data_IF_104677048822
#
_entry.id   IF_104677048822
#
_cell.length_a   1.000
_cell.length_b   1.000
_cell.length_c   1.000
_cell.angle_alpha   90.00
_cell.angle_beta   90.00
_cell.angle_gamma   90.00
#
_symmetry.space_group_name_H-M   'P 1'
#
loop_
_entity.id
_entity.type
_entity.pdbx_description
1 polymer ?
#
# COMPACT_ATOMS: atom_id res chain seq x y z
N UNK A 1 -6.70 -20.35 19.28
CA UNK A 1 -7.02 -19.19 18.37
C UNK A 1 -5.72 -19.00 17.82
N UNK A 2 -6.25 -18.98 16.29
CA UNK A 2 -5.77 -19.02 15.16
C UNK A 2 -5.07 -17.31 15.14
N UNK A 3 -3.71 -17.75 14.55
CA UNK A 3 -2.86 -16.36 14.39
C UNK A 3 -3.76 -15.58 13.07
N UNK A 4 -4.00 -16.17 12.01
CA UNK A 4 -4.93 -15.31 10.91
C UNK A 4 -6.51 -15.79 11.51
N UNK A 5 -7.43 -14.70 11.17
CA UNK A 5 -9.04 -15.20 10.97
C UNK A 5 -8.92 -16.30 10.22
N UNK A 6 -9.15 -17.15 9.74
CA UNK A 6 -9.68 -18.19 8.42
C UNK A 6 -11.23 -18.20 7.99
N UNK A 7 -11.83 -17.55 8.98
CA UNK A 7 -12.93 -17.06 8.33
C UNK A 7 -13.34 -15.82 8.08
N UNK A 8 -12.31 -14.89 7.59
CA UNK A 8 -12.45 -13.45 6.69
C UNK A 8 -12.30 -14.12 5.57
N UNK A 9 -12.80 -13.59 4.36
CA UNK A 9 -12.18 -13.67 2.92
C UNK A 9 -11.36 -12.56 2.66
N UNK A 10 -10.28 -13.36 2.24
CA UNK A 10 -9.14 -12.50 1.83
C UNK A 10 -8.92 -10.96 1.19
N UNK A 11 -9.81 -10.65 -0.07
CA UNK A 11 -10.26 -9.60 -0.32
C UNK A 11 -11.58 -10.25 -0.32
N UNK A 12 -12.10 -8.29 -0.16
CA UNK A 12 -13.87 -8.07 -0.73
C UNK A 12 -14.20 -6.86 -0.96
N UNK A 13 -15.32 -6.71 -1.66
CA UNK A 13 -15.83 -5.45 -1.53
C UNK A 13 -15.63 -4.53 -0.52
N UNK A 14 -15.70 -2.96 -0.89
CA UNK A 14 -15.56 -1.96 0.46
C UNK A 14 -16.28 -2.03 1.33
N UNK A 15 -16.46 -2.22 2.59
CA UNK A 15 -17.27 -2.00 3.42
C UNK A 15 -18.09 -0.63 3.74
N UNK A 16 -18.79 -0.22 3.92
CA UNK A 16 -20.03 1.02 4.12
C UNK A 16 -19.63 1.65 5.65
N UNK A 17 -19.92 0.63 6.43
CA UNK A 17 -19.96 0.66 7.49
C UNK A 17 -18.52 1.18 8.60
N UNK A 18 -17.96 1.79 7.98
CA UNK A 18 -16.59 2.52 8.59
C UNK A 18 -16.23 3.09 9.83
N UNK A 19 -15.02 2.48 10.62
CA UNK A 19 -14.36 2.94 11.70
C UNK A 19 -14.65 4.61 11.95
N UNK A 20 -14.60 5.27 12.96
CA UNK A 20 -14.02 6.40 12.80
C UNK A 20 -12.62 6.95 12.51
N UNK A 21 -11.58 5.86 12.65
CA UNK A 21 -10.96 6.17 12.22
C UNK A 21 -10.38 6.29 10.63
N UNK A 22 -11.27 5.38 10.02
CA UNK A 22 -11.37 5.27 8.55
C UNK A 22 -12.56 6.18 8.10
N UNK A 23 -13.28 7.04 9.10
CA UNK A 23 -13.87 7.99 8.71
C UNK A 23 -13.11 9.38 8.30
N UNK A 24 -12.22 9.91 8.98
CA UNK A 24 -11.24 10.82 9.62
C UNK A 24 -10.48 10.92 8.03
N UNK A 25 -10.89 11.77 7.52
CA UNK A 25 -10.34 11.94 6.45
C UNK A 25 -10.85 11.27 4.81
N UNK A 26 -12.03 10.57 4.65
CA UNK A 26 -12.19 9.99 4.17
C UNK A 26 -12.66 10.96 2.72
N UNK A 27 -11.83 10.39 1.30
CA UNK A 27 -12.08 11.28 0.03
C UNK A 27 -13.31 10.49 -0.31
N UNK A 28 -14.90 10.96 -0.78
CA UNK A 28 -15.31 10.80 -1.50
C UNK A 28 -15.06 11.18 -2.91
N UNK A 29 -14.93 10.25 -4.00
CA UNK A 29 -15.25 10.42 -5.16
C UNK A 29 -16.29 10.38 -5.83
N UNK A 30 -16.96 11.35 -6.51
CA UNK A 30 -18.26 11.04 -7.26
C UNK A 30 -18.04 11.61 -8.94
N UNK A 31 -17.77 11.35 -9.79
CA UNK A 31 -18.24 11.54 -10.91
C UNK A 31 -19.26 11.22 -11.73
N UNK A 32 -20.03 12.39 -11.94
CA UNK A 32 -20.69 12.26 -12.72
C UNK A 32 -21.23 12.87 -13.87
N UNK A 33 -21.82 13.16 -15.17
CA UNK A 33 -22.06 13.47 -16.56
C UNK A 33 -23.53 13.71 -16.93
N UNK A 34 -23.66 14.64 -16.52
CA UNK A 34 -25.49 14.71 -16.90
C UNK A 34 -26.01 13.93 -15.70
N UNK A 35 -26.70 13.05 -15.57
CA UNK A 35 -27.54 11.99 -14.97
C UNK A 35 -26.64 10.53 -14.30
N UNK A 36 -25.85 10.72 -15.36
CA UNK A 36 -24.88 9.42 -15.41
C UNK A 36 -24.06 9.41 -14.41
N UNK A 37 -24.41 8.42 -13.20
CA UNK A 37 -22.90 8.44 -12.08
C UNK A 37 -22.06 7.40 -13.07
N UNK A 38 -20.93 8.22 -13.79
CA UNK A 38 -19.79 7.44 -14.19
C UNK A 38 -19.05 6.56 -12.89
N UNK A 39 -18.19 7.38 -11.96
CA UNK A 39 -17.68 6.47 -10.85
C UNK A 39 -18.12 7.40 -9.51
N UNK A 40 -18.86 6.30 -8.64
CA UNK A 40 -18.76 6.68 -7.07
C UNK A 40 -18.42 5.73 -6.62
N UNK A 41 -17.13 6.27 -5.50
CA UNK A 41 -16.02 5.49 -4.72
C UNK A 41 -15.54 6.57 -2.94
N UNK A 42 -15.68 5.58 -2.29
CA UNK A 42 -14.67 6.41 -1.11
C UNK A 42 -13.52 6.06 -1.08
N UNK A 43 -12.31 6.47 -0.24
CA UNK A 43 -10.96 5.87 -0.29
C UNK A 43 -10.70 6.37 1.09
N UNK A 44 -10.52 5.57 2.14
CA UNK A 44 -9.60 6.27 3.57
C UNK A 44 -8.67 6.25 3.51
N UNK A 45 -7.35 7.22 4.06
CA UNK A 45 -6.38 7.11 4.07
C UNK A 45 -5.37 6.21 3.87
N UNK A 46 -5.77 5.18 3.98
CA UNK A 46 -4.79 4.31 3.44
C UNK A 46 -4.93 3.89 2.34
N UNK A 47 -6.12 3.82 1.77
CA UNK A 47 -6.49 3.80 0.59
C UNK A 47 -5.61 5.10 -0.30
N UNK A 48 -6.02 5.92 0.08
CA UNK A 48 -5.55 6.94 -0.30
C UNK A 48 -3.33 6.72 -0.92
N UNK A 49 -3.10 6.14 0.29
CA UNK A 49 -1.55 6.09 0.67
C UNK A 49 -1.56 5.24 -0.27
N UNK A 50 -2.18 4.09 -0.72
CA UNK A 50 -2.56 3.10 -1.61
C UNK A 50 -2.13 3.67 -3.16
N UNK A 51 -3.33 4.74 -3.22
CA UNK A 51 -3.26 4.97 -4.64
C UNK A 51 -2.28 5.88 -4.82
N UNK A 52 -1.35 7.10 -3.97
CA UNK A 52 -0.36 7.40 -4.00
C UNK A 52 1.52 6.86 -4.62
N UNK A 53 0.94 6.02 -3.95
CA UNK A 53 2.27 4.95 -3.98
C UNK A 53 2.28 3.84 -5.26
N UNK A 54 0.59 3.82 -5.59
CA UNK A 54 0.34 3.31 -7.46
C UNK A 54 1.09 4.27 -8.34
N UNK A 55 0.75 5.63 -8.52
CA UNK A 55 1.17 6.82 -9.15
C UNK A 55 2.71 6.94 -8.66
N UNK A 56 3.16 6.71 -8.19
CA UNK A 56 4.79 7.22 -7.82
C UNK A 56 5.14 5.68 -8.93
N UNK A 57 5.04 4.77 -8.21
CA UNK A 57 5.41 3.43 -8.30
C UNK A 57 5.21 3.36 -10.31
N UNK A 58 3.95 3.42 -10.74
CA UNK A 58 3.93 3.81 -11.81
C UNK A 58 4.89 4.50 -12.91
N UNK A 59 4.88 5.76 -12.35
CA UNK A 59 5.82 6.82 -12.95
C UNK A 59 7.07 6.44 -12.89
N UNK A 60 7.81 5.86 -11.81
CA UNK A 60 8.94 5.79 -11.92
C UNK A 60 9.35 4.73 -12.95
N UNK A 61 8.96 3.84 -12.75
CA UNK A 61 8.98 2.13 -13.60
C UNK A 61 8.58 2.42 -14.83
N UNK A 62 7.62 3.48 -15.25
CA UNK A 62 7.43 3.78 -16.48
C UNK A 62 8.47 4.54 -17.10
N UNK A 63 9.12 5.76 -16.31
CA UNK A 63 10.03 6.13 -17.14
C UNK A 63 11.62 6.07 -17.29
N UNK A 64 11.59 5.00 -16.19
CA UNK A 64 12.89 3.95 -16.47
C UNK A 64 12.60 2.74 -17.43
N UNK A 65 11.85 2.86 -18.13
CA UNK A 65 11.63 1.88 -19.31
C UNK A 65 11.70 2.59 -20.47
N UNK A 66 10.35 3.56 -20.47
CA UNK A 66 10.50 4.45 -22.26
C UNK A 66 10.88 5.81 -22.46
N UNK A 67 11.11 6.31 -21.06
CA UNK A 67 11.60 7.70 -21.11
C UNK A 67 13.68 8.03 -21.37
N UNK A 68 14.06 8.50 -22.64
CA UNK A 68 15.57 8.34 -22.46
C UNK A 68 15.94 9.70 -21.84
N UNK A 69 15.80 9.93 -20.42
CA UNK A 69 16.34 11.05 -19.38
C UNK A 69 17.59 10.26 -18.82
N UNK A 70 18.58 11.06 -18.70
CA UNK A 70 19.76 10.26 -17.81
C UNK A 70 19.61 9.78 -16.47
N UNK A 71 20.14 8.59 -15.95
CA UNK A 71 20.21 7.96 -15.02
C UNK A 71 19.90 9.16 -13.54
N UNK A 72 20.83 10.03 -13.67
CA UNK A 72 21.18 10.94 -12.66
C UNK A 72 19.73 12.01 -12.42
N UNK A 73 19.45 12.26 -13.77
CA UNK A 73 18.60 12.96 -13.54
C UNK A 73 16.67 12.42 -12.59
N UNK A 74 16.46 11.23 -13.41
CA UNK A 74 15.68 10.54 -12.90
C UNK A 74 16.11 10.25 -11.41
N UNK A 75 17.42 9.69 -11.02
CA UNK A 75 17.87 9.65 -9.59
C UNK A 75 17.18 10.85 -8.54
N UNK A 76 17.74 11.85 -8.99
CA UNK A 76 17.12 13.13 -8.87
C UNK A 76 15.95 13.30 -8.41
N UNK A 77 14.91 13.54 -9.57
CA UNK A 77 13.59 13.23 -9.82
C UNK A 77 13.13 12.29 -8.58
N UNK A 78 12.99 11.25 -8.99
CA UNK A 78 12.26 10.14 -8.11
C UNK A 78 12.38 10.10 -6.55
N UNK A 79 13.99 10.39 -6.58
CA UNK A 79 14.01 10.46 -4.81
C UNK A 79 13.63 11.66 -4.41
N UNK A 80 13.48 12.75 -5.16
CA UNK A 80 12.66 13.91 -4.28
C UNK A 80 11.11 13.09 -3.78
N UNK A 81 10.45 12.96 -5.21
CA UNK A 81 8.94 12.41 -4.98
C UNK A 81 8.73 11.16 -3.90
N UNK A 82 9.96 10.56 -3.71
CA UNK A 82 9.86 9.48 -2.83
C UNK A 82 9.55 9.90 -1.42
N UNK A 83 10.69 10.52 -1.28
CA UNK A 83 10.87 11.58 0.04
C UNK A 83 9.38 12.18 0.37
N UNK A 84 8.78 13.14 -0.74
CA UNK A 84 7.79 13.87 -0.53
C UNK A 84 6.50 12.78 -0.37
N UNK A 85 6.49 11.39 -0.75
CA UNK A 85 5.53 10.70 -1.18
C UNK A 85 5.45 9.93 0.39
N UNK A 86 6.76 9.72 0.98
CA UNK A 86 7.03 8.68 2.35
C UNK A 86 6.56 9.96 3.83
N UNK A 87 6.50 11.05 3.11
CA UNK A 87 6.28 12.28 4.10
C UNK A 87 4.28 12.40 4.23
N UNK A 88 4.34 12.33 2.69
CA UNK A 88 1.86 11.89 2.71
C UNK A 88 1.91 11.28 3.30
N UNK A 89 2.53 10.09 2.66
CA UNK A 89 1.80 8.88 3.56
C UNK A 89 2.25 8.36 4.95
N UNK A 90 2.98 9.28 5.94
CA UNK A 90 3.28 9.00 7.02
C UNK A 90 1.83 10.36 7.56
N UNK A 91 1.88 11.43 7.11
CA UNK A 91 1.08 12.04 7.51
C UNK A 91 -0.62 11.86 7.30
N UNK A 92 -0.78 11.30 5.95
CA UNK A 92 -2.05 10.15 6.09
C UNK A 92 -2.43 9.12 7.11
N UNK A 93 -1.35 8.24 7.20
CA UNK A 93 -1.42 6.78 7.85
C UNK A 93 -1.44 7.29 9.81
N UNK A 94 -0.84 8.10 9.95
CA UNK A 94 -0.11 8.64 11.07
C UNK A 94 -1.36 8.22 12.52
N UNK A 95 -2.31 9.17 12.57
CA UNK A 95 -3.46 8.75 13.48
C UNK A 95 -3.99 7.48 12.94
N UNK A 96 -4.39 6.61 11.93
CA UNK A 96 -4.41 5.24 11.92
C UNK A 96 -3.88 4.47 12.84
N UNK A 97 -2.32 4.37 12.23
CA UNK A 97 -1.14 3.35 12.68
C UNK A 97 -1.42 3.76 14.26
N UNK A 98 -1.47 4.76 14.51
CA UNK A 98 -1.76 5.12 16.31
C UNK A 98 -3.01 4.72 16.96
N UNK A 99 -3.96 4.55 16.25
CA UNK A 99 -5.14 3.81 16.85
C UNK A 99 -5.25 2.63 16.61
N UNK A 100 -4.20 1.78 15.74
CA UNK A 100 -4.77 0.37 15.50
C UNK A 100 -3.14 0.05 16.37
N UNK A 101 -2.32 0.71 17.16
CA UNK A 101 -1.44 0.57 17.98
C UNK A 101 -0.26 -0.25 17.01
N UNK A 102 -0.13 -0.32 15.72
CA UNK A 102 0.99 -0.27 15.12
C UNK A 102 1.88 0.36 13.91
N UNK A 103 2.27 1.76 14.82
CA UNK A 103 3.17 2.71 14.12
C UNK A 103 4.55 2.29 13.94
N UNK A 104 4.70 1.16 14.13
CA UNK A 104 6.13 0.55 14.05
C UNK A 104 5.84 -0.39 12.34
N UNK A 105 4.86 -0.30 12.06
CA UNK A 105 4.75 -0.20 10.29
C UNK A 105 5.28 0.83 9.22
N UNK A 106 4.71 1.93 9.88
CA UNK A 106 4.94 3.19 9.51
C UNK A 106 6.54 3.29 9.29
N UNK A 107 7.42 3.57 10.59
CA UNK A 107 8.55 3.16 10.83
C UNK A 107 9.37 2.46 9.54
N UNK A 108 8.84 0.78 9.34
CA UNK A 108 9.12 0.23 8.63
C UNK A 108 9.52 0.41 7.40
N UNK A 109 8.16 1.11 6.90
CA UNK A 109 7.80 1.74 5.50
C UNK A 109 9.21 2.79 5.31
N UNK A 110 8.87 3.65 5.89
CA UNK A 110 10.03 4.85 6.17
C UNK A 110 11.29 4.36 5.76
N UNK A 111 12.12 3.35 6.82
CA UNK A 111 12.92 3.16 7.02
C UNK A 111 13.73 2.55 5.24
N UNK A 112 12.76 1.17 5.08
CA UNK A 112 12.86 0.70 3.79
C UNK A 112 12.75 1.57 2.75
N UNK A 113 12.27 2.78 2.59
CA UNK A 113 11.99 3.86 1.52
C UNK A 113 13.43 3.97 1.18
N UNK A 114 13.88 4.81 2.50
CA UNK A 114 15.33 5.60 2.44
C UNK A 114 16.61 4.65 2.38
N UNK A 115 16.39 3.36 2.55
CA UNK A 115 17.44 2.51 2.21
C UNK A 115 17.61 2.00 0.84
N UNK A 116 16.16 2.07 0.12
CA UNK A 116 15.88 1.69 -1.13
C UNK A 116 16.54 2.61 -1.97
N UNK A 117 16.32 4.38 -1.22
CA UNK A 117 16.89 5.40 -1.95
C UNK A 117 18.16 4.95 -1.90
N UNK A 118 18.95 5.27 -1.06
CA UNK A 118 20.44 5.34 -0.52
C UNK A 118 21.45 4.81 -1.84
N UNK A 119 20.58 2.96 -1.87
CA UNK A 119 21.57 2.08 -2.46
C UNK A 119 21.23 2.13 -3.97
N UNK A 120 19.55 2.80 -4.81
CA UNK A 120 19.12 3.07 -5.80
C UNK A 120 20.40 4.34 -6.55
N UNK A 121 20.76 5.20 -5.48
CA UNK A 121 21.55 6.55 -5.90
C UNK A 121 22.77 6.03 -5.89
N UNK A 122 23.45 5.91 -4.95
CA UNK A 122 24.80 5.34 -4.81
C UNK A 122 24.72 4.25 -5.91
N UNK A 123 24.27 3.74 -6.40
CA UNK A 123 24.34 2.65 -8.10
C UNK A 123 24.65 3.35 -8.81
N UNK A 124 24.01 4.66 -8.96
CA UNK A 124 23.90 6.01 -9.98
C UNK A 124 24.49 6.51 -9.71
N UNK A 125 25.31 7.14 -8.96
CA UNK A 125 26.05 8.09 -8.82
C UNK A 125 27.89 7.41 -8.20
N UNK A 126 27.74 6.78 -7.75
CA UNK A 126 29.02 5.93 -7.49
C UNK A 126 29.31 4.27 -8.39
N UNK A 127 28.35 4.62 -9.42
CA UNK A 127 28.72 3.88 -10.21
C UNK A 127 28.53 2.17 -9.65
N UNK A 128 27.88 1.74 -8.76
CA UNK A 128 28.03 0.46 -8.27
C UNK A 128 27.36 -0.32 -9.41
N UNK A 129 27.57 -0.87 -10.44
CA UNK A 129 26.89 -1.59 -11.44
C UNK A 129 26.25 -2.89 -10.46
N UNK A 130 27.00 -3.73 -10.16
CA UNK A 130 25.71 -4.91 -9.33
C UNK A 130 24.26 -3.94 -9.05
N UNK A 131 24.38 -3.21 -8.28
CA UNK A 131 22.49 -2.37 -7.72
C UNK A 131 22.46 -1.59 -8.84
N UNK A 132 23.03 -1.80 -9.73
CA UNK A 132 21.87 -0.60 -10.63
C UNK A 132 21.65 -1.83 -12.07
N UNK A 133 21.80 -2.91 -12.13
CA UNK A 133 21.63 -4.33 -12.82
C UNK A 133 20.48 -4.67 -12.24
N UNK A 134 20.67 -4.74 -10.60
CA UNK A 134 19.04 -4.89 -9.98
C UNK A 134 18.31 -4.05 -9.28
N UNK A 135 18.28 -3.11 -9.41
CA UNK A 135 17.53 -2.08 -8.97
C UNK A 135 15.86 -2.63 -9.05
N UNK A 136 15.47 -3.29 -10.01
CA UNK A 136 14.27 -4.24 -9.72
C UNK A 136 14.20 -4.91 -8.87
N UNK A 137 15.10 -6.06 -9.14
CA UNK A 137 14.82 -7.45 -7.88
C UNK A 137 15.24 -5.90 -6.25
N UNK A 138 15.79 -5.36 -6.04
CA UNK A 138 15.79 -4.67 -5.08
C UNK A 138 14.55 -4.04 -4.69
N UNK A 139 14.13 -3.10 -5.30
CA UNK A 139 12.56 -2.83 -5.34
C UNK A 139 11.43 -3.69 -4.79
N UNK A 140 11.35 -4.69 -5.61
CA UNK A 140 10.68 -5.81 -5.62
C UNK A 140 11.22 -6.49 -4.16
N UNK A 141 12.06 -6.88 -3.41
CA UNK A 141 12.58 -7.51 -2.52
C UNK A 141 12.36 -6.43 -0.95
N UNK A 142 12.91 -5.06 -1.23
CA UNK A 142 12.36 -4.25 -0.48
C UNK A 142 10.59 -4.51 0.23
N UNK A 143 10.08 -3.89 -1.14
CA UNK A 143 8.36 -4.56 -0.62
C UNK A 143 8.12 -5.70 -0.41
N UNK A 144 8.43 -6.79 -0.80
CA UNK A 144 8.17 -7.44 -0.41
C UNK A 144 8.50 -7.83 0.98
N UNK A 145 9.57 -7.55 2.01
CA UNK A 145 10.00 -7.16 3.22
C UNK A 145 8.64 -6.35 4.19
N UNK A 146 8.61 -5.29 3.32
CA UNK A 146 7.56 -3.85 3.74
C UNK A 146 5.88 -4.61 3.75
N UNK A 147 5.00 -5.52 2.95
CA UNK A 147 4.34 -6.46 2.71
C UNK A 147 3.82 -7.41 4.08
N UNK A 148 5.13 -8.09 4.29
CA UNK A 148 5.39 -9.14 5.24
C UNK A 148 5.37 -8.54 6.52
N UNK A 149 6.23 -7.83 6.93
CA UNK A 149 5.71 -6.58 7.74
C UNK A 149 4.31 -6.07 8.62
N UNK A 150 3.81 -5.10 7.10
CA UNK A 150 2.37 -5.54 7.04
C UNK A 150 1.26 -6.54 7.36
N UNK A 151 1.55 -7.35 6.99
CA UNK A 151 1.08 -8.73 6.66
C UNK A 151 1.18 -9.15 8.45
N UNK A 152 1.96 -9.28 8.69
CA UNK A 152 2.22 -9.78 10.82
C UNK A 152 1.36 -8.99 11.45
N UNK A 153 1.93 -7.44 11.11
CA UNK A 153 1.79 -6.36 12.04
C UNK A 153 0.34 -6.06 11.63
N UNK A 154 -0.60 -6.57 10.84
CA UNK A 154 -1.77 -6.55 10.99
C UNK A 154 -2.66 -7.55 10.95
N UNK A 155 -2.12 -9.28 10.66
CA UNK A 155 -2.63 -10.39 11.07
C UNK A 155 -3.54 -10.67 9.61
N UNK A 156 -2.72 -9.80 8.45
CA UNK A 156 -3.46 -10.20 7.03
C UNK A 156 -2.70 -10.66 6.29
N UNK A 157 -3.47 -12.00 6.05
CA UNK A 157 -2.88 -13.05 4.81
C UNK A 157 -2.65 -12.04 3.07
N UNK A 158 -4.11 -11.18 2.95
CA UNK A 158 -3.72 -10.69 1.72
C UNK A 158 -2.54 -9.80 1.85
N UNK A 159 -1.42 -8.99 2.93
CA UNK A 159 -0.53 -8.63 2.22
C UNK A 159 0.95 -9.49 2.77
N UNK A 160 0.80 -11.27 3.21
CA UNK A 160 1.64 -12.03 3.26
C UNK A 160 1.54 -12.36 1.57
N UNK A 161 0.31 -12.85 1.08
CA UNK A 161 0.10 -12.89 0.03
C UNK A 161 0.74 -12.04 -1.09
N UNK A 162 0.73 -10.42 -0.97
CA UNK A 162 1.49 -9.48 -2.30
C UNK A 162 3.30 -9.53 -1.45
N UNK A 163 3.39 -9.80 -0.81
CA UNK A 163 5.11 -9.86 -0.54
C UNK A 163 5.29 -10.75 -1.37
N UNK A 164 4.50 -12.17 -1.36
CA UNK A 164 5.25 -13.45 -2.33
C UNK A 164 4.86 -13.17 -3.41
N UNK A 165 3.84 -12.35 -3.95
CA UNK A 165 3.70 -12.09 -5.55
C UNK A 165 5.08 -11.21 -6.03
N UNK A 166 5.36 -10.31 -4.87
CA UNK A 166 6.89 -9.48 -5.49
C UNK A 166 7.74 -10.27 -4.82
N UNK A 167 8.06 -11.13 -4.31
CA UNK A 167 9.32 -12.45 -4.06
C UNK A 167 9.18 -13.21 -5.59
N UNK A 168 8.60 -13.60 -5.90
CA UNK A 168 7.69 -14.70 -7.13
C UNK A 168 8.31 -14.08 -8.22
N UNK A 169 8.30 -12.92 -8.33
CA UNK A 169 7.90 -11.87 -9.65
C UNK A 169 9.89 -11.55 -9.85
N UNK A 170 10.69 -11.40 -8.56
CA UNK A 170 12.15 -11.37 -8.99
C UNK A 170 12.48 -12.99 -10.18
N UNK A 171 12.42 -13.41 -9.40
CA UNK A 171 12.97 -14.75 -10.85
C UNK A 171 12.44 -14.98 -12.38
N UNK A 172 10.64 -14.32 -11.89
CA UNK A 172 10.39 -13.93 -13.60
C UNK A 172 11.13 -12.71 -14.49
N UNK A 173 11.37 -11.94 -13.36
CA UNK A 173 12.60 -11.11 -14.30
C UNK A 173 13.38 -11.20 -15.51
N UNK A 174 13.94 -12.13 -15.02
CA UNK A 174 15.01 -12.56 -16.14
C UNK A 174 14.56 -13.10 -17.84
N UNK A 175 13.14 -13.26 -17.71
CA UNK A 175 12.55 -13.74 -18.97
C UNK A 175 12.07 -13.33 -19.27
N UNK A 176 11.66 -11.64 -18.80
CA UNK A 176 11.34 -10.24 -19.17
C UNK A 176 12.12 -9.34 -19.09
N UNK A 177 13.51 -9.60 -19.25
CA UNK A 177 14.63 -8.39 -19.03
C UNK A 177 14.75 -6.94 -19.78
N UNK A 178 13.95 -7.23 -21.31
CA UNK A 178 14.25 -5.88 -21.65
C UNK A 178 12.78 -5.17 -20.80
N UNK A 179 12.11 -5.67 -20.78
CA UNK A 179 10.96 -4.96 -20.03
C UNK A 179 10.64 -5.53 -18.50
N UNK A 180 12.13 -5.47 -17.80
CA UNK A 180 12.21 -5.57 -16.57
C UNK A 180 11.28 -4.44 -15.72
N UNK A 181 11.55 -3.40 -16.16
CA UNK A 181 11.25 -2.08 -15.35
C UNK A 181 9.98 -1.71 -15.22
N UNK A 182 9.08 -1.95 -16.69
CA UNK A 182 7.91 -2.47 -17.03
C UNK A 182 7.08 -2.99 -15.90
N UNK A 183 7.54 -4.00 -15.53
CA UNK A 183 6.82 -5.07 -15.42
C UNK A 183 6.96 -4.93 -13.86
N UNK A 184 7.74 -4.74 -13.35
CA UNK A 184 7.89 -4.59 -12.00
C UNK A 184 6.87 -3.43 -11.60
N UNK A 185 7.06 -1.84 -12.46
CA UNK A 185 5.96 -1.06 -12.36
C UNK A 185 4.72 -1.66 -11.93
N UNK A 186 4.54 -2.31 -13.11
CA UNK A 186 2.81 -3.44 -13.16
C UNK A 186 2.59 -4.13 -12.16
N UNK A 187 3.81 -4.93 -11.48
CA UNK A 187 3.42 -5.36 -10.07
C UNK A 187 3.23 -5.00 -8.96
N UNK A 188 3.51 -3.96 -9.04
CA UNK A 188 3.89 -3.22 -7.98
C UNK A 188 2.58 -1.84 -7.54
N UNK A 189 2.92 -1.05 -8.72
CA UNK A 189 1.30 -0.33 -9.10
C UNK A 189 -0.11 -1.47 -8.93
N UNK A 190 0.04 -2.46 -9.72
CA UNK A 190 -1.58 -3.12 -9.69
C UNK A 190 -1.60 -3.80 -8.52
N UNK A 191 -0.67 -4.37 -7.45
CA UNK A 191 -0.90 -4.47 -6.09
C UNK A 191 -0.97 -3.52 -5.33
N UNK A 192 -0.85 -2.35 -5.18
CA UNK A 192 -1.22 -1.47 -4.37
C UNK A 192 -2.72 -0.91 -5.03
N UNK A 193 -3.18 -0.91 -6.39
CA UNK A 193 -4.24 -0.56 -7.00
C UNK A 193 -5.39 -1.32 -6.14
N UNK A 194 -4.47 -2.57 -6.38
CA UNK A 194 -5.39 -3.97 -6.09
C UNK A 194 -5.72 -3.72 -4.27
N UNK A 195 -5.16 -3.26 -3.54
CA UNK A 195 -5.19 -2.57 -2.52
C UNK A 195 -6.12 -1.18 -1.80
N UNK A 196 -6.31 -0.61 -2.88
CA UNK A 196 -7.18 1.04 -2.19
C UNK A 196 -8.47 0.47 -3.08
N UNK A 197 -8.79 -0.21 -4.29
CA UNK A 197 -9.81 -0.70 -4.24
C UNK A 197 -10.78 -1.62 -3.89
N UNK A 198 -9.80 -2.59 -3.32
CA UNK A 198 -10.91 -3.56 -2.48
C UNK A 198 -10.30 -3.67 -0.74
N UNK A 199 -11.30 -4.13 -0.50
CA UNK A 199 -10.66 -4.33 0.99
C UNK A 199 -10.23 -5.70 1.52
N UNK A 200 -9.21 -5.90 2.55
CA UNK A 200 -8.46 -7.04 2.59
C UNK A 200 -8.61 -7.03 4.27
N UNK A 201 -8.04 -8.79 4.46
CA UNK A 201 -8.42 -9.08 5.46
C UNK A 201 -7.53 -8.50 6.85
N UNK A 202 -7.96 -8.34 7.77
CA UNK A 202 -7.29 -7.86 9.05
C UNK A 202 -7.65 -8.26 10.46
N UNK A 203 -7.07 -8.23 10.90
CA UNK A 203 -7.49 -8.61 12.70
C UNK A 203 -8.50 -7.57 13.22
N UNK A 204 -9.33 -8.01 14.61
CA UNK A 204 -10.26 -7.13 14.50
C UNK A 204 -9.50 -6.13 15.22
N UNK A 205 -10.45 -4.76 15.07
CA UNK A 205 -9.96 -3.96 16.06
C UNK A 205 -9.68 -3.74 17.28
N UNK A 206 -8.75 -3.02 17.67
CA UNK A 206 -7.80 -3.19 19.43
C UNK A 206 -8.84 -2.16 19.99
N UNK A 207 -8.84 -2.49 21.65
CA UNK A 207 -9.48 -1.14 22.64
C UNK A 207 -8.06 -0.56 22.18
N UNK A 208 -8.37 1.11 22.47
CA UNK A 208 -7.16 2.40 22.10
C UNK A 208 -8.18 3.34 23.44
N UNK A 209 -7.21 3.96 23.92
CA UNK A 209 -7.16 4.74 24.78
C UNK A 209 -7.58 6.12 24.38
N UNK A 210 -6.97 6.03 22.74
CA UNK A 210 -6.58 7.39 22.24
C UNK A 210 -8.58 8.03 21.62
N UNK A 211 -9.57 6.75 21.53
CA UNK A 211 -10.76 6.73 21.04
C UNK A 211 -11.31 7.36 22.51
N UNK A 212 -12.74 8.22 22.56
CA UNK A 212 -13.20 8.56 23.45
C UNK A 212 -14.67 7.21 23.44
N UNK A 213 -15.33 7.39 24.58
CA UNK A 213 -16.42 6.17 24.99
C UNK A 213 -17.25 6.04 23.79
N UNK A 214 -17.59 7.29 23.41
CA UNK A 214 -18.76 7.53 22.46
C UNK A 214 -17.81 7.06 21.22
N UNK A 215 -16.53 7.66 20.96
CA UNK A 215 -15.91 7.14 19.78
C UNK A 215 -16.16 5.35 19.31
N UNK A 216 -16.03 4.92 20.95
CA UNK A 216 -15.30 3.34 21.01
C UNK A 216 -16.79 2.87 20.61
N UNK A 217 -17.69 3.21 21.08
CA UNK A 217 -19.46 2.81 21.06
C UNK A 217 -20.34 2.70 19.79
N UNK A 218 -19.43 3.83 18.52
CA UNK A 218 -20.05 3.83 17.50
C UNK A 218 -19.49 2.93 16.99
N UNK A 219 -17.79 2.75 17.01
CA UNK A 219 -16.79 1.21 16.30
C UNK A 219 -17.61 -0.20 16.60
N UNK A 220 -18.39 -0.11 17.61
CA UNK A 220 -18.69 -1.25 18.10
C UNK A 220 -19.90 -1.62 17.59
N UNK A 221 -20.52 -0.35 17.29
CA UNK A 221 -22.27 -0.59 16.03
C UNK A 221 -21.84 -0.60 15.16
N UNK A 222 -20.74 -0.32 14.76
CA UNK A 222 -20.32 -0.54 12.82
C UNK A 222 -20.03 -2.41 12.63
N UNK A 223 -19.24 -2.57 14.21
CA UNK A 223 -18.95 -3.94 13.72
C UNK A 223 -20.02 -4.74 13.77
N UNK A 224 -20.80 -4.41 14.59
CA UNK A 224 -22.11 -5.61 14.56
C UNK A 224 -23.31 -4.90 13.40
N UNK A 225 -23.16 -3.92 12.73
CA UNK A 225 -23.61 -3.85 10.98
C UNK A 225 -22.77 -4.58 10.68
N UNK A 226 -21.37 -4.99 10.45
CA UNK A 226 -20.85 -5.36 9.63
C UNK A 226 -21.06 -7.04 9.29
N UNK A 227 -21.26 -7.26 10.81
CA UNK A 227 -21.74 -8.87 10.72
C UNK A 227 -23.31 -9.35 10.53
N UNK A 228 -24.28 -8.84 10.80
CA UNK A 228 -25.48 -8.77 10.45
C UNK A 228 -25.79 -8.19 9.04
N UNK A 229 -24.89 -7.68 8.26
CA UNK A 229 -24.83 -7.57 6.75
C UNK A 229 -24.61 -8.62 5.93
N UNK A 230 -22.99 -9.17 7.04
CA UNK A 230 -22.82 -10.86 6.29
C UNK A 230 -23.92 -11.99 6.33
N UNK A 231 -24.11 -11.68 7.73
CA UNK A 231 -24.93 -13.09 7.52
C UNK A 231 -26.30 -12.84 7.01
N UNK A 232 -26.49 -11.91 6.39
CA UNK A 232 -27.75 -11.41 5.46
C UNK A 232 -26.96 -11.92 3.95
N UNK A 233 -26.13 -11.89 3.53
CA UNK A 233 -25.44 -12.09 2.14
C UNK A 233 -25.12 -13.76 1.90
N UNK A 234 -24.98 -14.75 3.05
CA UNK A 234 -25.25 -16.13 3.41
C UNK A 234 -26.57 -16.95 2.76
#
# INVERSE_FOLDING_TARGET
>A
MTFFNASEPLIRSKQEHLDVQDLAGLLRLRWQVGNITLFSGFYTRIDQTFLLWALVTAGIFFTAQFVPLSWSFQAILWSTVTLIGTAIMAVLTLFWVKVERVSWILYSWAILMISGLILTDCSIFAGWGFWLLHLCDLWLGLSAIGYFCTGLGLRSRTFILIGLTHLFSIPLLTFVAPWQYLTTGIIMAGCLLLLSELQWDMRSPIDNTLLCEEQKEFNRIQQQRRQLGANAAK
#
